data_IF_118346884288
#
_entry.id   IF_118346884288
#
_cell.length_a   1.000
_cell.length_b   1.000
_cell.length_c   1.000
_cell.angle_alpha   90.00
_cell.angle_beta   90.00
_cell.angle_gamma   90.00
#
_symmetry.space_group_name_H-M   'P 1'
#
loop_
_entity.id
_entity.type
_entity.pdbx_description
1 polymer ?
#
# COMPACT_ATOMS: atom_id res chain seq x y z
N UNK A 1 -21.57 -19.30 31.30
CA UNK A 1 -20.78 -18.09 31.38
C UNK A 1 -20.36 -18.64 29.59
N UNK A 2 -20.35 -18.31 28.82
CA UNK A 2 -19.88 -17.93 27.33
C UNK A 2 -18.63 -17.86 27.83
N UNK A 3 -17.74 -18.38 27.69
CA UNK A 3 -15.92 -17.56 27.53
C UNK A 3 -16.07 -17.04 25.60
N UNK A 4 -15.76 -15.80 26.10
CA UNK A 4 -15.42 -15.34 25.00
C UNK A 4 -14.21 -15.73 24.20
N UNK A 5 -13.97 -16.19 23.09
CA UNK A 5 -12.86 -16.52 22.55
C UNK A 5 -11.34 -15.74 22.65
N UNK A 6 -10.48 -15.11 23.18
CA UNK A 6 -9.36 -15.08 23.27
C UNK A 6 -8.65 -14.92 21.76
N UNK A 7 -9.01 -13.92 20.67
CA UNK A 7 -8.33 -13.96 20.13
C UNK A 7 -6.65 -14.30 19.98
N UNK A 8 -6.02 -15.24 19.68
CA UNK A 8 -4.00 -15.23 19.76
C UNK A 8 -3.82 -14.17 19.69
N UNK A 9 -2.74 -13.70 20.41
CA UNK A 9 -2.07 -12.67 20.95
C UNK A 9 -1.29 -12.02 19.27
N UNK A 10 -1.07 -12.88 18.82
CA UNK A 10 -0.23 -13.33 16.85
C UNK A 10 -1.07 -12.30 16.39
N UNK A 11 -2.44 -12.54 15.95
CA UNK A 11 -3.52 -12.48 15.23
C UNK A 11 -3.69 -10.71 15.57
N UNK A 12 -3.82 -10.19 16.53
CA UNK A 12 -3.86 -8.45 17.07
C UNK A 12 -3.08 -7.56 16.67
N UNK A 13 -1.49 -8.75 17.44
CA UNK A 13 -0.58 -7.94 16.69
C UNK A 13 -0.04 -7.43 14.82
N UNK A 14 -0.60 -8.89 14.50
CA UNK A 14 -0.55 -8.29 12.86
C UNK A 14 -1.79 -7.65 12.47
N UNK A 15 -2.66 -7.57 13.17
CA UNK A 15 -4.13 -6.80 12.51
C UNK A 15 -3.11 -4.93 13.24
N UNK A 16 -2.94 -4.99 14.07
CA UNK A 16 -2.12 -3.45 14.12
C UNK A 16 -1.14 -2.83 13.40
N UNK A 17 -0.35 -4.41 13.13
CA UNK A 17 0.83 -4.03 12.00
C UNK A 17 -0.05 -3.37 10.74
N UNK A 18 -1.00 -4.21 10.11
CA UNK A 18 -1.60 -4.29 8.94
C UNK A 18 -2.31 -2.28 9.23
N UNK A 19 -3.13 -1.97 10.28
CA UNK A 19 -3.56 -0.88 10.34
C UNK A 19 -2.30 0.59 10.53
N UNK A 20 -1.87 0.17 11.04
CA UNK A 20 -0.41 0.87 11.45
C UNK A 20 0.03 1.13 9.24
N UNK A 21 -0.05 0.29 8.90
CA UNK A 21 0.75 0.41 7.20
C UNK A 21 -0.22 0.65 6.60
N UNK A 22 -1.59 0.71 6.76
CA UNK A 22 -2.46 1.42 6.11
C UNK A 22 -2.67 2.88 6.25
N UNK A 23 -2.47 3.02 7.41
CA UNK A 23 -2.72 4.77 8.16
C UNK A 23 -1.51 5.35 7.40
N UNK A 24 -0.86 5.01 7.57
CA UNK A 24 0.94 5.58 7.43
C UNK A 24 0.83 5.71 5.48
N UNK A 25 0.45 5.13 5.13
CA UNK A 25 0.35 4.78 3.58
C UNK A 25 -0.74 5.67 3.58
N UNK A 26 -1.50 5.85 3.86
CA UNK A 26 -2.95 7.41 3.39
C UNK A 26 -2.09 8.39 3.81
N UNK A 27 -1.45 8.51 4.43
CA UNK A 27 -0.94 10.50 4.97
C UNK A 27 0.21 10.15 3.75
N UNK A 28 1.02 9.56 3.54
CA UNK A 28 1.91 9.45 2.67
C UNK A 28 1.21 10.34 1.11
N UNK A 29 0.34 9.42 0.83
CA UNK A 29 -0.94 9.66 -0.51
C UNK A 29 -1.08 11.08 -0.23
N UNK A 30 -1.91 11.55 0.86
CA UNK A 30 -2.46 12.88 1.77
C UNK A 30 -1.39 13.71 1.35
N UNK A 31 -0.05 13.50 1.39
CA UNK A 31 1.16 14.38 1.39
C UNK A 31 1.36 14.76 -0.18
N UNK A 32 1.14 13.69 -0.77
CA UNK A 32 1.43 13.84 -2.17
C UNK A 32 0.42 14.58 -2.68
N UNK A 33 -0.59 14.34 -2.61
CA UNK A 33 -2.22 15.06 -3.13
C UNK A 33 -2.23 16.44 -2.87
N UNK A 34 -1.50 16.86 -1.37
CA UNK A 34 -2.11 18.13 -0.68
C UNK A 34 -0.32 18.91 -0.76
N UNK A 35 0.44 18.57 -1.05
CA UNK A 35 1.89 19.11 -1.23
C UNK A 35 1.54 20.58 -2.02
N UNK A 36 1.03 20.77 -3.56
CA UNK A 36 0.57 21.88 -4.14
C UNK A 36 0.36 22.95 -3.16
N UNK A 37 -0.92 22.92 -1.92
CA UNK A 37 -1.49 24.13 -1.62
C UNK A 37 -0.58 23.57 -0.29
N UNK A 38 0.15 22.82 0.21
CA UNK A 38 0.68 23.37 1.51
C UNK A 38 2.27 23.57 1.30
N UNK A 39 2.75 24.19 0.57
CA UNK A 39 4.07 24.75 0.30
C UNK A 39 5.35 24.26 0.62
N UNK A 40 5.75 23.29 1.79
CA UNK A 40 6.35 22.91 2.26
C UNK A 40 6.62 21.30 2.51
N UNK A 41 5.41 20.63 2.03
CA UNK A 41 5.47 19.44 2.88
C UNK A 41 5.58 18.20 1.43
N UNK A 42 6.17 18.49 0.10
CA UNK A 42 5.84 17.16 -0.59
C UNK A 42 7.07 15.95 -0.12
N UNK A 43 6.60 14.82 -0.58
CA UNK A 43 7.23 13.48 0.08
C UNK A 43 8.59 13.55 -1.38
N UNK A 44 9.99 13.85 -0.69
CA UNK A 44 10.82 13.88 -1.79
C UNK A 44 10.74 12.54 -2.22
N UNK A 45 11.19 12.47 -3.65
CA UNK A 45 11.80 10.91 -4.24
C UNK A 45 12.18 9.76 -3.35
N UNK A 46 13.01 10.50 -2.83
CA UNK A 46 13.75 9.01 -1.62
C UNK A 46 12.54 8.58 -0.60
N UNK A 47 11.62 9.64 0.10
CA UNK A 47 10.74 9.40 0.46
C UNK A 47 9.96 8.22 0.02
N UNK A 48 9.27 8.76 -1.04
CA UNK A 48 8.55 7.79 -1.40
C UNK A 48 8.97 6.28 -2.09
N UNK A 49 10.42 6.24 -2.59
CA UNK A 49 11.03 4.84 -2.59
C UNK A 49 11.50 4.15 -1.36
N UNK A 50 11.46 4.79 -0.65
CA UNK A 50 12.05 4.46 0.94
C UNK A 50 10.39 3.56 1.52
N UNK A 51 9.16 4.33 1.25
CA UNK A 51 8.27 4.11 1.48
C UNK A 51 7.39 2.61 0.63
N UNK A 52 7.62 2.72 -0.24
CA UNK A 52 7.58 2.15 -1.22
C UNK A 52 7.80 0.58 -1.02
N UNK A 53 9.26 0.35 -0.86
CA UNK A 53 9.67 -0.59 0.01
C UNK A 53 9.38 -0.75 1.30
N UNK A 54 9.08 -0.06 2.05
CA UNK A 54 8.14 -0.75 3.21
C UNK A 54 7.03 -1.58 2.79
N UNK A 55 6.09 -1.12 2.18
CA UNK A 55 4.47 -1.20 1.55
C UNK A 55 5.17 -2.79 0.95
N UNK A 56 5.94 -3.07 0.27
CA UNK A 56 6.16 -4.39 -0.20
C UNK A 56 6.48 -5.05 0.75
N UNK A 57 7.38 -4.98 1.74
CA UNK A 57 7.46 -5.65 2.90
C UNK A 57 6.39 -6.23 3.56
N UNK A 58 5.50 -5.04 3.74
CA UNK A 58 4.20 -5.44 4.23
C UNK A 58 3.26 -6.33 3.76
N UNK A 59 3.08 -6.34 2.06
CA UNK A 59 2.79 -7.42 0.91
C UNK A 59 2.83 -8.57 1.15
N UNK A 60 4.60 -8.75 1.56
CA UNK A 60 5.13 -9.88 1.96
C UNK A 60 4.87 -10.81 3.07
N UNK A 61 4.92 -9.26 4.01
CA UNK A 61 4.39 -10.20 5.65
C UNK A 61 2.97 -10.91 5.45
N UNK A 62 1.86 -10.10 4.69
CA UNK A 62 0.95 -10.53 4.57
C UNK A 62 0.30 -11.95 3.63
N UNK A 63 1.40 -11.93 2.72
CA UNK A 63 1.10 -12.80 2.07
C UNK A 63 1.79 -14.42 2.93
N UNK A 64 2.96 -14.02 3.35
CA UNK A 64 3.24 -15.27 4.64
C UNK A 64 1.94 -15.55 5.12
N UNK A 65 1.87 -14.81 5.57
CA UNK A 65 0.75 -15.11 6.73
C UNK A 65 -0.93 -15.40 5.76
N UNK A 66 -1.23 -15.65 4.55
CA UNK A 66 -1.69 -16.57 4.10
C UNK A 66 -1.42 -17.39 3.09
N UNK A 67 0.02 -18.49 3.95
CA UNK A 67 0.81 -19.00 3.11
C UNK A 67 1.47 -19.15 1.97
N UNK A 68 1.23 -18.38 1.10
CA UNK A 68 1.64 -17.89 -0.12
C UNK A 68 2.71 -17.34 0.10
N UNK A 69 4.04 -17.61 0.59
CA UNK A 69 5.14 -16.86 0.74
C UNK A 69 6.40 -16.91 -0.27
N UNK A 70 5.64 -17.56 -1.63
CA UNK A 70 6.39 -17.52 -2.90
C UNK A 70 6.08 -16.73 -3.84
N UNK A 71 4.89 -16.15 -3.70
CA UNK A 71 4.44 -15.20 -4.65
C UNK A 71 5.51 -13.53 -5.33
N UNK A 72 5.36 -13.91 -6.86
CA UNK A 72 5.78 -12.63 -7.56
C UNK A 72 4.95 -11.64 -6.93
N UNK A 73 5.09 -11.20 -5.55
CA UNK A 73 3.85 -9.97 -5.55
C UNK A 73 4.68 -8.88 -6.46
N UNK A 74 6.13 -8.37 -6.24
CA UNK A 74 6.09 -7.33 -7.51
C UNK A 74 5.62 -7.34 -9.25
N UNK A 75 5.46 -8.63 -9.52
CA UNK A 75 4.99 -8.80 -11.07
C UNK A 75 3.06 -8.78 -10.58
N UNK A 76 2.72 -9.43 -9.73
CA UNK A 76 1.23 -8.84 -9.81
C UNK A 76 0.79 -7.61 -9.39
N UNK A 77 1.30 -6.95 -8.43
CA UNK A 77 1.59 -5.98 -7.99
C UNK A 77 1.55 -4.54 -9.36
N UNK A 78 1.96 -5.02 -10.10
CA UNK A 78 2.61 -4.41 -11.34
C UNK A 78 1.49 -4.34 -12.38
N UNK A 79 0.77 -5.55 -12.66
CA UNK A 79 -0.41 -6.21 -13.56
C UNK A 79 -1.64 -5.47 -13.10
N UNK A 80 -1.83 -5.40 -11.58
CA UNK A 80 -3.10 -4.81 -10.64
C UNK A 80 -2.98 -3.48 -10.93
N UNK A 81 -1.76 -2.55 -10.97
CA UNK A 81 -1.82 -1.40 -10.88
C UNK A 81 -1.93 -0.81 -12.47
N UNK A 82 -1.63 -1.68 -13.34
CA UNK A 82 -1.80 -1.11 -15.06
C UNK A 82 -3.31 -1.30 -15.54
N UNK A 83 -4.20 -2.39 -14.68
CA UNK A 83 -5.71 -2.49 -14.70
C UNK A 83 -6.25 -1.32 -14.07
N UNK A 84 -5.82 -0.81 -13.06
CA UNK A 84 -6.29 0.14 -12.07
C UNK A 84 -5.96 1.45 -12.80
N UNK A 85 -5.48 1.94 -13.92
CA UNK A 85 -4.44 3.04 -14.31
C UNK A 85 -5.07 2.98 -15.62
N UNK A 86 -5.78 2.39 -16.49
CA UNK A 86 -6.10 2.06 -17.54
C UNK A 86 -7.23 2.54 -18.16
N UNK A 87 -8.06 3.19 -17.07
CA UNK A 87 -9.03 4.30 -17.25
C UNK A 87 -8.70 5.31 -17.13
N UNK A 88 -7.35 6.14 -16.27
CA UNK A 88 -7.47 7.40 -16.04
C UNK A 88 -5.88 7.81 -15.97
N UNK A 89 -5.10 6.89 -16.09
CA UNK A 89 -3.65 7.01 -16.54
C UNK A 89 -2.63 8.14 -15.01
N UNK A 90 -3.59 7.95 -14.28
CA UNK A 90 -2.90 8.48 -13.09
C UNK A 90 -2.52 8.03 -11.70
N UNK A 91 -1.84 8.04 -11.45
CA UNK A 91 -0.56 7.07 -10.05
C UNK A 91 -1.41 7.45 -9.15
N UNK A 92 -2.01 8.20 -8.44
CA UNK A 92 -2.57 9.04 -7.41
C UNK A 92 -3.66 8.03 -7.34
N UNK A 93 -4.77 8.44 -7.73
CA UNK A 93 -5.87 7.50 -7.90
C UNK A 93 -5.93 6.39 -7.48
N UNK A 94 -4.82 5.48 -8.62
CA UNK A 94 -4.60 4.33 -8.54
C UNK A 94 -4.20 3.90 -7.00
N UNK A 95 -3.26 4.29 -6.59
CA UNK A 95 -2.74 4.10 -5.12
C UNK A 95 -3.55 4.53 -4.38
N UNK A 96 -4.75 4.80 -3.80
CA UNK A 96 -5.77 5.03 -3.40
C UNK A 96 -6.78 4.10 -3.63
N UNK A 97 -7.13 3.59 -4.29
CA UNK A 97 -8.03 2.59 -4.78
C UNK A 97 -7.48 1.30 -4.61
N UNK A 98 -6.43 0.96 -4.61
CA UNK A 98 -5.83 -0.43 -4.06
C UNK A 98 -5.65 -0.03 -2.86
N UNK A 99 -5.23 0.94 -2.06
CA UNK A 99 -4.79 0.92 -0.58
C UNK A 99 -6.74 0.68 0.12
N UNK A 100 -7.36 1.58 -0.55
CA UNK A 100 -8.76 1.34 -0.10
C UNK A 100 -9.18 -0.19 0.18
N UNK A 101 -9.18 -0.45 -0.70
CA UNK A 101 -9.68 -1.79 -1.41
C UNK A 101 -8.88 -2.95 -0.13
N UNK A 102 -7.64 -3.10 0.05
CA UNK A 102 -6.59 -3.74 0.55
C UNK A 102 -7.33 -3.53 2.27
N UNK A 103 -7.41 -2.07 2.53
CA UNK A 103 -8.35 -1.48 3.95
C UNK A 103 -9.56 -2.33 4.02
N UNK A 104 -10.58 -2.57 3.14
CA UNK A 104 -11.64 -3.03 3.29
C UNK A 104 -11.35 -4.28 2.89
N UNK A 105 -10.92 -5.20 2.31
CA UNK A 105 -10.52 -6.75 2.23
C UNK A 105 -9.67 -7.10 3.82
N UNK A 106 -9.09 -6.47 4.30
CA UNK A 106 -8.12 -6.67 6.11
C UNK A 106 -7.05 -7.65 4.92
N UNK A 107 -6.97 -8.26 6.71
CA UNK A 107 -5.94 -9.49 6.42
C UNK A 107 -6.54 -10.88 6.00
N UNK A 108 -7.78 -11.09 6.13
CA UNK A 108 -9.13 -11.85 5.83
C UNK A 108 -8.85 -12.27 4.38
N UNK A 109 -8.40 -11.16 3.37
CA UNK A 109 -8.42 -10.71 2.20
C UNK A 109 -6.96 -12.01 1.64
N UNK A 110 -6.20 -12.20 2.62
CA UNK A 110 -4.99 -12.45 2.22
C UNK A 110 -4.01 -12.57 1.04
N UNK A 111 -3.63 -13.32 0.54
CA UNK A 111 -3.43 -12.99 -1.19
C UNK A 111 -3.71 -11.57 -2.19
N UNK A 112 -4.50 -11.25 -1.78
CA UNK A 112 -5.84 -10.70 -2.83
C UNK A 112 -4.77 -9.09 -2.10
N UNK A 113 -5.29 -9.07 -0.99
CA UNK A 113 -4.87 -7.52 0.13
C UNK A 113 -3.41 -7.56 0.25
N UNK A 114 -2.52 -8.53 0.07
CA UNK A 114 -0.77 -8.20 -0.41
C UNK A 114 -0.66 -7.92 -1.94
N UNK A 115 -1.24 -8.69 -2.93
CA UNK A 115 -1.24 -8.08 -4.21
C UNK A 115 -1.81 -6.68 -4.52
N UNK A 116 -2.61 -6.17 -3.54
CA UNK A 116 -3.28 -5.07 -3.45
C UNK A 116 -2.37 -3.71 -2.99
N UNK A 117 -1.49 -4.03 -1.66
CA UNK A 117 -0.54 -3.24 -1.30
C UNK A 117 0.58 -3.04 -2.32
N UNK A 118 0.94 -4.48 -2.60
CA UNK A 118 1.64 -4.15 -3.64
C UNK A 118 1.55 -3.60 -5.03
N UNK A 119 0.60 -3.73 -5.37
CA UNK A 119 0.19 -2.49 -6.44
C UNK A 119 0.50 -0.92 -5.68
N UNK A 120 -0.10 -0.64 -4.62
CA UNK A 120 0.31 0.86 -4.05
C UNK A 120 1.75 0.98 -4.03
N UNK A 121 2.74 -0.01 -3.54
CA UNK A 121 4.38 0.05 -3.91
C UNK A 121 4.59 0.23 -4.90
N UNK A 122 4.05 -0.42 -5.76
CA UNK A 122 4.29 0.10 -7.33
C UNK A 122 4.20 1.68 -7.99
N UNK A 123 2.52 1.96 -7.55
CA UNK A 123 2.18 3.55 -7.18
C UNK A 123 3.22 4.49 -7.45
N UNK A 124 3.49 4.35 -5.99
CA UNK A 124 4.42 5.17 -5.28
C UNK A 124 5.57 5.26 -5.99
N UNK A 125 6.50 3.99 -6.85
CA UNK A 125 7.33 3.98 -7.64
C UNK A 125 6.79 4.87 -8.76
N UNK A 126 5.93 5.12 -9.11
CA UNK A 126 5.65 5.53 -10.31
C UNK A 126 5.38 7.52 -10.24
N UNK A 127 4.68 7.50 -8.84
CA UNK A 127 4.85 9.15 -8.30
C UNK A 127 6.27 9.73 -7.96
N UNK A 128 7.22 8.46 -7.41
CA UNK A 128 9.03 9.02 -7.40
C UNK A 128 9.46 9.03 -8.51
N UNK A 129 8.85 8.55 -10.02
CA UNK A 129 9.58 9.13 -11.56
C UNK A 129 8.89 9.95 -11.72
N UNK A 130 7.66 10.22 -11.45
CA UNK A 130 7.29 12.16 -11.90
C UNK A 130 8.07 13.17 -11.07
N UNK A 131 7.51 13.21 -9.63
CA UNK A 131 8.27 13.96 -8.91
C UNK A 131 9.51 15.12 -9.63
N UNK A 132 10.55 13.88 -9.54
CA UNK A 132 11.68 14.87 -10.79
C UNK A 132 11.41 15.35 -12.62
N UNK A 133 9.93 15.11 -12.52
CA UNK A 133 9.44 16.17 -14.05
C UNK A 133 8.39 17.53 -13.68
N UNK A 134 8.06 17.43 -12.58
CA UNK A 134 6.76 18.09 -12.04
C UNK A 134 7.74 19.95 -11.70
N UNK A 135 8.75 19.94 -11.80
CA UNK A 135 10.03 20.85 -12.14
C UNK A 135 9.54 21.88 -13.07
N UNK A 136 8.78 21.98 -13.48
CA UNK A 136 9.24 22.82 -14.94
C UNK A 136 7.62 24.19 -14.90
#
# INVERSE_FOLDING_TARGET
MTAVPQAPHFQLHNQQAFETCVATTLQVLAAVEFAPALHHTQPTREILLAFAAEVDRHAGDVAALAGERFLDLPALGQGWYERLVAERDEPLPAAYHALHSAAYLGLDGGTTTAMLLSAVAYALRVLARQEGRLCH
#
